data_IF_179520263169
#
_entry.id   IF_179520263169
#
_cell.length_a   1.000
_cell.length_b   1.000
_cell.length_c   1.000
_cell.angle_alpha   90.00
_cell.angle_beta   90.00
_cell.angle_gamma   90.00
#
_symmetry.space_group_name_H-M   'P 1'
#
loop_
_entity.id
_entity.type
_entity.pdbx_description
1 polymer ?
#
# COMPACT_ATOMS: atom_id res chain seq x y z
N UNK A 1 -5.76 15.72 11.42
CA UNK A 1 -5.85 14.63 11.66
C UNK A 1 -6.19 13.91 10.48
N UNK A 2 -7.69 13.26 10.05
CA UNK A 2 -8.21 12.44 8.93
C UNK A 2 -7.09 12.48 7.57
N UNK A 3 -6.94 13.93 7.41
CA UNK A 3 -6.34 14.18 6.20
C UNK A 3 -4.71 13.29 6.08
N UNK A 4 -4.08 13.48 7.47
CA UNK A 4 -2.53 13.06 7.56
C UNK A 4 -2.74 11.65 7.80
N UNK A 5 -3.67 11.01 8.19
CA UNK A 5 -3.76 9.30 8.38
C UNK A 5 -3.85 8.93 7.05
N UNK A 6 -5.15 9.56 5.87
CA UNK A 6 -5.04 9.23 4.74
C UNK A 6 -3.59 8.83 3.88
N UNK A 7 -2.88 10.39 4.12
CA UNK A 7 -1.83 10.52 3.51
C UNK A 7 -0.74 9.69 3.58
N UNK A 8 -0.86 9.23 5.03
CA UNK A 8 -0.09 8.59 5.83
C UNK A 8 -0.04 6.77 4.75
N UNK A 9 -1.47 6.15 4.78
CA UNK A 9 -2.00 5.66 4.12
C UNK A 9 -1.76 5.31 2.60
N UNK A 10 -1.66 6.87 1.79
CA UNK A 10 -0.97 6.53 0.33
C UNK A 10 0.20 6.60 0.33
N UNK A 11 1.27 6.98 1.58
CA UNK A 11 2.77 6.95 1.22
C UNK A 11 3.34 5.68 1.58
N UNK A 12 2.30 4.41 1.95
CA UNK A 12 2.68 3.52 2.51
C UNK A 12 2.56 2.24 0.78
N UNK A 13 1.34 2.82 -0.33
CA UNK A 13 1.38 2.05 -0.80
C UNK A 13 2.18 2.83 -2.09
N UNK A 14 2.46 4.02 -2.28
CA UNK A 14 3.14 4.12 -3.05
C UNK A 14 5.02 4.00 -2.57
N UNK A 15 5.21 3.46 -1.36
CA UNK A 15 6.45 3.43 -0.65
C UNK A 15 7.33 4.44 -0.85
N UNK A 16 7.11 5.47 -0.59
CA UNK A 16 7.88 6.86 -0.75
C UNK A 16 7.96 7.06 0.99
N UNK A 17 9.83 6.54 1.38
CA UNK A 17 9.85 7.17 2.76
C UNK A 17 10.20 8.28 3.43
N UNK A 18 10.54 9.64 2.15
CA UNK A 18 10.11 10.71 2.85
C UNK A 18 9.07 10.75 3.27
N UNK A 19 7.12 10.45 2.38
CA UNK A 19 6.43 10.64 2.67
C UNK A 19 5.54 9.95 3.91
N UNK A 20 6.19 8.53 4.13
CA UNK A 20 5.90 8.20 5.40
C UNK A 20 6.56 8.98 6.76
N UNK A 21 7.53 9.05 6.87
CA UNK A 21 8.44 10.30 7.75
C UNK A 21 7.15 11.23 8.02
N UNK A 22 7.18 12.24 6.61
CA UNK A 22 6.71 13.71 7.47
C UNK A 22 4.91 13.23 7.52
N UNK A 23 4.38 12.41 7.16
CA UNK A 23 2.79 12.10 7.22
C UNK A 23 2.36 11.56 8.72
N UNK A 24 3.13 10.24 9.22
CA UNK A 24 3.62 10.20 10.00
C UNK A 24 3.19 11.04 11.78
N UNK A 25 4.56 12.23 11.09
CA UNK A 25 4.77 13.53 12.30
C UNK A 25 4.03 13.94 12.43
N UNK A 26 3.53 14.35 10.90
CA UNK A 26 2.10 15.33 10.98
C UNK A 26 0.70 14.58 11.77
N UNK A 27 0.47 13.70 11.37
CA UNK A 27 -0.72 12.74 12.09
C UNK A 27 -0.68 12.84 13.71
N UNK A 28 0.81 12.50 14.01
CA UNK A 28 1.02 12.28 15.57
C UNK A 28 0.50 13.94 16.33
N UNK A 29 1.22 14.98 15.53
CA UNK A 29 1.06 16.35 15.72
C UNK A 29 -0.50 17.02 15.86
N UNK A 30 -1.31 16.06 14.95
CA UNK A 30 -2.63 16.82 14.72
C UNK A 30 -3.72 15.69 15.48
N UNK A 31 -3.04 14.65 16.61
CA UNK A 31 -3.34 14.25 17.69
C UNK A 31 -3.96 12.63 17.33
N UNK A 32 -3.14 11.98 16.40
CA UNK A 32 -3.91 10.74 16.14
C UNK A 32 -3.30 9.39 17.38
N UNK A 33 -3.84 8.96 17.83
CA UNK A 33 -2.90 8.02 18.82
C UNK A 33 -2.27 6.99 17.67
N UNK A 34 -1.42 6.31 18.06
CA UNK A 34 -0.76 5.09 18.37
C UNK A 34 -1.27 3.90 17.63
N UNK A 35 -2.08 3.85 17.83
CA UNK A 35 -3.62 3.05 17.57
C UNK A 35 -4.27 2.94 16.00
N UNK A 36 -4.60 4.26 15.88
CA UNK A 36 -4.27 4.97 14.75
C UNK A 36 -4.22 4.55 13.43
N UNK A 37 -2.51 5.10 13.83
CA UNK A 37 -1.45 4.85 13.24
C UNK A 37 -1.56 3.68 12.43
N UNK A 38 -1.48 2.78 13.46
CA UNK A 38 -1.36 0.95 13.49
C UNK A 38 -2.17 0.53 12.51
N UNK A 39 -3.31 0.94 12.62
CA UNK A 39 -4.62 0.46 11.75
C UNK A 39 -4.48 0.98 10.45
N UNK A 40 -4.15 2.22 10.45
CA UNK A 40 -3.62 2.55 8.93
C UNK A 40 -2.30 1.63 7.94
N UNK A 41 -2.13 1.42 8.64
CA UNK A 41 -0.32 0.49 8.31
C UNK A 41 -1.17 -0.50 8.14
N UNK A 42 -1.49 -1.20 8.85
CA UNK A 42 -2.30 -2.71 8.62
C UNK A 42 -3.28 -2.48 7.55
N UNK A 43 -4.20 -1.57 7.42
CA UNK A 43 -4.94 -1.44 6.34
C UNK A 43 -4.40 -1.38 4.89
N UNK A 44 -3.26 -0.49 4.95
CA UNK A 44 -2.27 -0.28 3.45
C UNK A 44 -1.33 -1.44 3.25
N UNK A 45 -1.11 -2.27 4.15
CA UNK A 45 -0.50 -3.55 3.78
C UNK A 45 -1.15 -4.53 3.33
N UNK A 46 -2.25 -4.74 3.78
CA UNK A 46 -3.46 -5.79 3.58
C UNK A 46 -3.57 -5.23 2.01
N UNK A 47 -3.95 -4.26 1.81
CA UNK A 47 -4.15 -3.63 -0.04
C UNK A 47 -2.90 -3.62 -0.41
N UNK A 48 -1.81 -3.95 -0.49
CA UNK A 48 -0.35 -4.14 -1.15
C UNK A 48 -0.41 -5.63 -1.33
N UNK A 49 -0.50 -6.30 -0.18
CA UNK A 49 -0.50 -7.74 -0.62
C UNK A 49 -1.50 -8.52 -1.35
N UNK A 50 -2.95 -7.84 -1.18
CA UNK A 50 -4.13 -8.42 -2.49
C UNK A 50 -4.09 -8.17 -3.87
N UNK A 51 -3.22 -6.83 -3.93
CA UNK A 51 -2.68 -6.67 -5.66
C UNK A 51 -1.57 -7.55 -5.89
N UNK A 52 -0.43 -7.93 -4.60
CA UNK A 52 0.27 -8.40 -5.78
C UNK A 52 0.27 -10.11 -5.58
N UNK A 53 -1.06 -10.71 -5.39
CA UNK A 53 -1.57 -12.03 -5.11
C UNK A 53 -2.43 -11.50 -6.22
N UNK A 54 -3.15 -10.99 -6.61
CA UNK A 54 -3.92 -10.63 -7.85
C UNK A 54 -3.18 -10.31 -9.04
N UNK A 55 -2.26 -10.18 -9.06
CA UNK A 55 -1.08 -9.78 -9.99
C UNK A 55 -0.56 -10.76 -10.60
N UNK A 56 -0.13 -11.45 -9.31
CA UNK A 56 0.57 -13.22 -9.71
C UNK A 56 -0.54 -13.76 -10.64
N UNK A 57 -1.70 -13.92 -10.67
CA UNK A 57 -2.60 -15.02 -11.21
C UNK A 57 -2.37 -14.13 -12.57
N UNK A 58 -2.77 -13.17 -12.60
CA UNK A 58 -2.30 -12.33 -14.38
C UNK A 58 -1.27 -12.70 -14.71
N UNK A 59 0.07 -12.62 -14.30
CA UNK A 59 1.69 -12.78 -14.90
C UNK A 59 0.99 -14.32 -15.16
N UNK A 60 0.98 -15.24 -14.77
CA UNK A 60 0.68 -16.94 -14.97
C UNK A 60 0.14 -16.97 -16.59
N UNK A 61 -1.09 -16.05 -16.56
CA UNK A 61 -1.97 -16.41 -17.39
C UNK A 61 -1.78 -16.22 -18.63
N UNK A 62 -0.87 -14.66 -18.93
CA UNK A 62 -0.37 -13.93 -19.87
C UNK A 62 0.86 -14.74 -20.19
N UNK A 63 2.03 -15.74 -19.13
CA UNK A 63 2.98 -16.30 -20.09
C UNK A 63 2.29 -17.48 -20.07
N UNK A 64 1.22 -18.24 -20.00
CA UNK A 64 0.53 -19.40 -20.70
C UNK A 64 0.41 -18.74 -22.40
N UNK A 65 -0.37 -18.01 -22.14
CA UNK A 65 -0.84 -17.37 -24.01
C UNK A 65 0.43 -16.73 -24.42
N UNK A 66 1.36 -16.45 -23.85
CA UNK A 66 2.53 -16.30 -24.53
C UNK A 66 3.08 -17.48 -24.76
N UNK A 67 3.44 -18.61 -24.29
CA UNK A 67 4.11 -19.92 -24.84
C UNK A 67 3.03 -20.30 -25.87
N UNK A 68 1.43 -20.30 -25.60
CA UNK A 68 0.92 -20.23 -26.84
C UNK A 68 1.03 -20.48 -28.36
N UNK A 69 1.50 -19.10 -28.37
CA UNK A 69 2.17 -18.21 -29.49
C UNK A 69 3.00 -18.34 -30.17
N UNK A 70 3.76 -18.84 -28.94
CA UNK A 70 5.44 -19.37 -29.63
C UNK A 70 5.94 -20.06 -29.66
N UNK A 71 4.62 -21.12 -30.22
CA UNK A 71 4.68 -22.85 -30.65
C UNK A 71 4.11 -22.65 -31.70
#
# INVERSE_FOLDING_TARGET
KTKELVALGVAHITQCPWCIDVHAKRAAKAGASDQEIGEVIFVAMAMAAGAAWSHGGLALQCLEEHRAVAR
#
